data_IF_457139191115
#
_entry.id   IF_457139191115
#
_cell.length_a   1.000
_cell.length_b   1.000
_cell.length_c   1.000
_cell.angle_alpha   90.00
_cell.angle_beta   90.00
_cell.angle_gamma   90.00
#
_symmetry.space_group_name_H-M   'P 1'
#
loop_
_entity.id
_entity.type
_entity.pdbx_description
1 polymer ?
#
# COMPACT_ATOMS: atom_id res chain seq x y z
N UNK A 1 -42.62 46.40 -33.03
CA UNK A 1 -42.72 46.50 -33.84
C UNK A 1 -41.87 45.59 -35.11
N UNK A 2 -42.49 45.73 -36.21
CA UNK A 2 -42.20 44.52 -37.31
C UNK A 2 -43.26 45.76 -38.60
N UNK A 3 -43.05 45.31 -39.78
CA UNK A 3 -42.07 44.22 -40.20
C UNK A 3 -41.14 44.76 -41.50
N UNK A 4 -40.17 44.09 -42.51
CA UNK A 4 -40.03 43.89 -43.76
C UNK A 4 -38.80 43.83 -44.61
N UNK A 5 -38.49 43.18 -45.30
CA UNK A 5 -37.65 42.78 -46.30
C UNK A 5 -36.52 43.75 -47.18
N UNK A 6 -35.28 43.35 -47.68
CA UNK A 6 -35.14 42.46 -48.37
C UNK A 6 -34.46 42.77 -49.92
N UNK A 7 -33.22 41.99 -50.18
CA UNK A 7 -32.57 42.08 -51.70
C UNK A 7 -30.91 41.83 -51.00
N UNK A 8 -30.32 41.56 -51.76
CA UNK A 8 -30.36 40.30 -53.36
C UNK A 8 -29.01 39.83 -53.26
N UNK A 9 -28.97 38.71 -54.24
CA UNK A 9 -28.02 38.02 -54.86
C UNK A 9 -26.84 38.33 -55.30
N UNK A 10 -25.56 37.42 -55.03
CA UNK A 10 -25.39 35.83 -55.36
C UNK A 10 -23.87 35.31 -55.78
N UNK A 11 -23.41 34.33 -55.91
CA UNK A 11 -22.91 33.06 -56.27
C UNK A 11 -21.30 33.28 -56.84
N UNK A 12 -20.48 32.81 -56.27
CA UNK A 12 -19.88 31.02 -56.96
C UNK A 12 -19.17 31.26 -57.86
N UNK A 13 -17.70 31.29 -57.50
CA UNK A 13 -16.78 30.10 -58.29
C UNK A 13 -14.99 30.64 -59.39
N UNK A 14 -14.23 29.71 -59.10
CA UNK A 14 -13.12 29.32 -60.01
C UNK A 14 -11.45 30.08 -60.44
N UNK A 15 -10.99 28.91 -60.46
CA UNK A 15 -9.43 29.20 -60.12
C UNK A 15 -8.99 29.96 -61.79
N UNK A 16 -7.72 30.45 -61.36
CA UNK A 16 -6.94 31.02 -62.48
C UNK A 16 -5.08 30.51 -62.13
N UNK A 17 -4.45 29.97 -63.23
CA UNK A 17 -3.01 29.93 -63.22
C UNK A 17 -2.63 31.17 -63.45
N UNK A 18 -1.22 31.57 -63.00
CA UNK A 18 -0.23 32.97 -63.71
C UNK A 18 0.85 32.26 -62.98
N UNK A 19 1.80 31.60 -64.75
CA UNK A 19 3.23 31.75 -64.83
C UNK A 19 3.99 32.93 -64.63
N UNK A 20 5.22 32.71 -64.02
CA UNK A 20 6.12 33.66 -63.96
C UNK A 20 7.64 32.28 -64.52
N UNK A 21 8.78 32.52 -65.11
CA UNK A 21 9.22 31.54 -65.44
C UNK A 21 10.58 31.94 -65.35
N UNK A 22 11.56 30.61 -65.36
CA UNK A 22 12.72 30.72 -65.45
C UNK A 22 13.60 31.43 -64.39
N UNK A 23 14.30 30.87 -63.88
CA UNK A 23 15.94 30.57 -64.00
C UNK A 23 16.23 29.49 -63.17
N UNK A 24 16.43 28.23 -63.18
CA UNK A 24 16.86 26.88 -62.44
C UNK A 24 18.56 26.66 -62.67
N UNK A 25 19.38 27.26 -61.48
CA UNK A 25 20.86 27.10 -61.78
C UNK A 25 20.94 25.38 -61.23
N UNK A 26 20.96 24.45 -62.55
CA UNK A 26 21.53 23.26 -62.68
C UNK A 26 23.11 22.84 -62.15
N UNK A 27 23.42 22.91 -60.89
CA UNK A 27 24.37 22.44 -60.55
C UNK A 27 24.49 20.94 -60.98
N UNK A 28 25.84 20.95 -61.44
CA UNK A 28 26.45 19.43 -61.82
C UNK A 28 26.44 18.59 -60.75
N UNK A 29 25.91 17.26 -61.02
CA UNK A 29 26.64 16.45 -59.76
C UNK A 29 28.41 16.06 -59.60
N UNK A 30 28.86 16.11 -58.70
CA UNK A 30 30.77 16.14 -58.94
C UNK A 30 30.59 15.35 -59.59
N UNK A 31 32.14 15.41 -60.74
CA UNK A 31 32.76 14.59 -61.29
C UNK A 31 33.14 13.70 -60.41
N UNK A 32 33.30 12.11 -61.25
CA UNK A 32 34.06 11.56 -60.43
C UNK A 32 35.35 11.31 -60.36
N UNK A 33 36.29 10.86 -59.48
CA UNK A 33 37.36 11.64 -59.57
C UNK A 33 38.08 10.14 -60.23
N UNK A 34 39.30 10.50 -60.83
CA UNK A 34 40.12 10.00 -61.81
C UNK A 34 40.78 8.23 -60.96
N UNK A 35 40.75 7.83 -61.94
CA UNK A 35 41.16 6.49 -61.29
C UNK A 35 42.39 6.58 -60.60
N UNK A 36 42.70 6.87 -59.29
CA UNK A 36 43.82 6.82 -58.90
C UNK A 36 44.82 5.82 -58.91
N UNK A 37 46.08 5.68 -59.02
CA UNK A 37 46.82 4.76 -58.98
C UNK A 37 47.03 3.59 -58.06
N UNK A 38 47.20 2.84 -58.33
CA UNK A 38 47.08 1.75 -57.50
C UNK A 38 48.23 1.66 -56.28
N UNK A 39 49.10 2.20 -56.54
CA UNK A 39 50.13 2.31 -55.31
C UNK A 39 49.32 3.23 -54.29
N UNK A 40 48.86 4.67 -55.12
CA UNK A 40 48.24 5.44 -54.13
C UNK A 40 47.01 5.18 -53.23
N UNK A 41 46.22 3.93 -53.87
CA UNK A 41 45.20 3.15 -52.98
C UNK A 41 46.21 1.99 -52.25
N UNK A 42 46.91 1.65 -52.51
CA UNK A 42 47.49 0.96 -50.91
C UNK A 42 48.59 1.82 -50.53
N UNK A 43 48.61 2.83 -50.32
CA UNK A 43 49.57 3.95 -49.56
C UNK A 43 48.32 4.14 -48.38
N UNK A 44 47.21 4.66 -49.00
CA UNK A 44 46.05 4.51 -48.17
C UNK A 44 45.54 3.58 -47.41
N UNK A 45 45.29 3.00 -47.92
CA UNK A 45 45.13 1.76 -47.13
C UNK A 45 45.87 0.72 -45.72
N UNK A 46 47.49 1.43 -46.33
CA UNK A 46 48.54 1.28 -45.33
C UNK A 46 48.37 1.82 -44.34
N UNK A 47 47.88 3.04 -44.46
CA UNK A 47 48.15 4.42 -43.43
C UNK A 47 46.59 4.13 -42.61
N UNK A 48 45.82 3.87 -43.25
CA UNK A 48 44.05 3.17 -42.61
C UNK A 48 44.61 1.84 -41.63
N UNK A 49 45.19 0.69 -41.93
CA UNK A 49 45.50 -0.50 -41.79
C UNK A 49 46.72 0.24 -40.29
N UNK A 50 47.54 0.87 -40.56
CA UNK A 50 48.43 1.35 -39.18
C UNK A 50 47.32 2.49 -37.94
N UNK A 51 46.63 2.93 -38.66
CA UNK A 51 45.58 3.73 -37.97
C UNK A 51 44.85 2.95 -36.97
N UNK A 52 44.14 1.82 -37.40
CA UNK A 52 43.03 1.24 -37.05
C UNK A 52 44.14 0.06 -36.13
N UNK A 53 45.41 -0.57 -36.53
CA UNK A 53 45.99 -1.30 -35.10
C UNK A 53 46.45 -0.14 -33.97
N UNK A 54 46.77 1.03 -34.62
CA UNK A 54 46.98 2.03 -33.20
C UNK A 54 45.07 1.99 -32.49
N UNK A 55 44.61 2.62 -32.83
CA UNK A 55 42.99 2.54 -32.14
C UNK A 55 42.66 1.06 -31.08
N UNK A 56 42.88 0.00 -32.67
CA UNK A 56 42.55 -1.32 -31.67
C UNK A 56 43.97 -1.41 -30.00
N UNK A 57 45.03 -0.98 -30.21
CA UNK A 57 45.82 -0.97 -28.78
C UNK A 57 45.48 -0.12 -27.80
N UNK A 58 45.00 0.66 -28.00
CA UNK A 58 44.57 1.79 -27.49
C UNK A 58 43.33 1.51 -26.35
N UNK A 59 42.50 1.14 -27.21
CA UNK A 59 41.69 0.53 -26.67
C UNK A 59 41.58 -0.84 -25.59
N UNK A 60 42.44 -1.73 -26.44
CA UNK A 60 42.80 -2.98 -25.32
C UNK A 60 43.78 -2.31 -24.63
N UNK A 61 44.39 -1.11 -24.09
CA UNK A 61 44.81 -0.74 -23.10
C UNK A 61 43.78 -0.06 -22.22
N UNK A 62 42.57 0.50 -22.72
CA UNK A 62 41.41 0.92 -21.89
C UNK A 62 41.02 -0.43 -21.09
N UNK A 63 40.60 -0.88 -21.82
CA UNK A 63 39.88 -2.71 -21.25
C UNK A 63 40.82 -3.43 -20.07
N UNK A 64 42.31 -3.25 -20.46
CA UNK A 64 43.04 -4.36 -19.98
C UNK A 64 42.97 -3.77 -18.45
N UNK A 65 42.62 -2.47 -17.96
CA UNK A 65 42.86 -2.40 -16.64
C UNK A 65 41.20 -2.69 -16.03
N UNK A 66 40.10 -3.35 -16.77
CA UNK A 66 39.02 -3.51 -16.25
C UNK A 66 38.29 -4.90 -16.66
N UNK A 67 38.80 -5.29 -17.87
CA UNK A 67 38.39 -6.75 -18.68
C UNK A 67 39.45 -7.11 -19.45
N UNK A 68 40.51 -7.82 -19.31
CA UNK A 68 41.61 -8.62 -19.91
C UNK A 68 41.28 -9.16 -20.75
N UNK A 69 40.25 -9.82 -20.15
CA UNK A 69 39.76 -10.90 -21.92
C UNK A 69 39.23 -10.55 -22.83
N UNK A 70 38.06 -9.56 -22.61
CA UNK A 70 37.92 -8.01 -23.68
C UNK A 70 38.49 -7.78 -24.52
N UNK A 71 39.80 -7.38 -24.12
CA UNK A 71 40.89 -6.91 -24.65
C UNK A 71 41.82 -7.50 -25.07
N UNK A 72 42.13 -8.72 -25.01
CA UNK A 72 42.23 -9.65 -25.75
C UNK A 72 41.71 -10.07 -26.96
N UNK A 73 40.20 -9.94 -26.99
CA UNK A 73 39.24 -10.19 -27.93
C UNK A 73 39.32 -9.15 -29.00
N UNK A 74 39.69 -8.32 -28.87
CA UNK A 74 39.69 -6.79 -29.99
C UNK A 74 41.03 -6.93 -30.29
N UNK A 75 41.83 -7.13 -29.87
CA UNK A 75 43.43 -7.59 -30.35
C UNK A 75 43.22 -8.49 -31.48
N UNK A 76 42.61 -9.58 -31.17
CA UNK A 76 42.41 -10.69 -31.90
C UNK A 76 41.60 -10.45 -32.70
N UNK A 77 40.56 -9.75 -32.96
CA UNK A 77 40.20 -9.68 -34.15
C UNK A 77 40.79 -8.61 -35.15
N UNK A 78 41.28 -7.58 -34.67
CA UNK A 78 42.17 -6.49 -35.07
C UNK A 78 43.77 -7.29 -36.15
N UNK A 79 43.76 -8.44 -35.35
CA UNK A 79 44.67 -9.45 -36.11
C UNK A 79 44.40 -10.53 -37.27
N UNK A 80 42.91 -10.74 -37.18
CA UNK A 80 42.30 -11.61 -38.38
C UNK A 80 42.20 -10.57 -39.45
N UNK A 81 41.67 -9.11 -39.24
CA UNK A 81 41.33 -8.39 -40.10
C UNK A 81 42.45 -8.04 -41.01
N UNK A 82 43.90 -8.15 -40.34
CA UNK A 82 44.99 -7.44 -41.19
C UNK A 82 45.53 -8.30 -41.84
N UNK A 83 44.86 -10.08 -41.50
CA UNK A 83 45.81 -11.45 -42.16
C UNK A 83 44.97 -11.57 -43.23
N UNK A 84 43.49 -11.34 -43.04
CA UNK A 84 42.28 -11.13 -44.34
C UNK A 84 42.44 -10.29 -45.47
N UNK A 85 42.94 -8.82 -45.07
CA UNK A 85 42.64 -7.98 -45.76
C UNK A 85 43.96 -8.49 -46.83
N UNK A 86 43.47 -8.24 -47.88
CA UNK A 86 44.23 -8.13 -49.79
C UNK A 86 44.61 -6.82 -49.76
N UNK A 87 44.22 -5.81 -49.07
CA UNK A 87 44.45 -4.06 -49.99
C UNK A 87 45.92 -3.77 -49.37
N UNK A 88 46.29 -4.68 -47.99
CA UNK A 88 47.72 -3.98 -47.18
C UNK A 88 48.94 -4.94 -47.69
N UNK A 89 50.32 -4.18 -48.25
CA UNK A 89 51.47 -4.34 -48.49
C UNK A 89 51.68 -5.64 -47.78
N UNK A 90 52.54 -6.35 -48.24
CA UNK A 90 53.20 -7.76 -47.30
C UNK A 90 54.24 -7.31 -46.28
N UNK A 91 54.96 -6.28 -46.70
CA UNK A 91 56.18 -5.73 -45.15
C UNK A 91 55.03 -5.14 -44.19
N UNK A 92 54.44 -4.16 -44.58
CA UNK A 92 53.24 -3.48 -43.72
C UNK A 92 52.68 -4.79 -42.86
N UNK A 93 52.21 -5.20 -43.78
CA UNK A 93 51.12 -6.50 -42.72
C UNK A 93 51.85 -7.58 -41.96
N UNK A 94 53.05 -7.77 -42.04
CA UNK A 94 54.42 -8.09 -40.80
C UNK A 94 54.17 -7.57 -39.88
N UNK A 95 54.91 -6.15 -39.94
CA UNK A 95 54.94 -5.22 -39.33
C UNK A 95 53.79 -5.28 -38.37
N UNK A 96 52.96 -5.46 -38.55
CA UNK A 96 51.25 -4.47 -38.19
C UNK A 96 50.96 -5.85 -37.38
N UNK A 97 51.16 -6.72 -37.61
CA UNK A 97 50.76 -8.41 -37.03
C UNK A 97 51.73 -8.47 -36.09
N UNK A 98 53.19 -8.39 -36.02
CA UNK A 98 53.88 -8.32 -34.98
C UNK A 98 53.82 -7.53 -34.12
N UNK A 99 52.68 -6.16 -34.12
CA UNK A 99 52.64 -4.92 -32.80
C UNK A 99 51.48 -5.58 -32.40
N UNK A 100 50.47 -6.38 -32.90
CA UNK A 100 49.37 -6.98 -32.47
C UNK A 100 49.80 -7.97 -31.60
N UNK A 101 50.32 -8.84 -32.01
CA UNK A 101 51.02 -10.07 -31.60
C UNK A 101 51.43 -9.95 -29.93
N UNK A 102 52.55 -9.18 -29.79
CA UNK A 102 53.12 -8.37 -29.06
C UNK A 102 52.42 -7.67 -27.73
N UNK A 103 51.23 -7.23 -28.52
CA UNK A 103 50.52 -6.33 -27.47
C UNK A 103 49.37 -7.41 -26.97
N UNK A 104 48.66 -8.82 -27.50
CA UNK A 104 47.76 -9.33 -27.09
C UNK A 104 49.52 -10.39 -26.00
N UNK A 105 50.49 -10.41 -25.92
CA UNK A 105 50.96 -10.78 -25.10
C UNK A 105 51.17 -10.14 -23.91
N UNK A 106 51.24 -8.49 -23.98
CA UNK A 106 51.92 -7.90 -22.83
C UNK A 106 49.92 -7.63 -22.03
N UNK A 107 48.58 -7.54 -22.92
CA UNK A 107 47.98 -7.62 -22.18
C UNK A 107 47.28 -9.09 -21.37
N UNK A 108 48.06 -10.18 -21.87
CA UNK A 108 47.54 -11.35 -20.83
C UNK A 108 48.45 -11.63 -19.50
N UNK A 109 48.85 -10.45 -19.56
CA UNK A 109 50.07 -10.48 -17.89
C UNK A 109 50.91 -11.15 -18.17
N UNK A 110 51.04 -12.11 -19.41
CA UNK A 110 52.73 -12.78 -19.35
C UNK A 110 53.54 -12.20 -19.91
N UNK A 111 54.68 -11.79 -18.76
CA UNK A 111 56.40 -11.63 -18.81
C UNK A 111 56.34 -13.19 -20.27
N UNK A 112 57.63 -12.55 -20.98
CA UNK A 112 58.23 -13.74 -21.08
C UNK A 112 59.07 -14.42 -20.20
N UNK A 113 58.11 -16.29 -19.73
CA UNK A 113 59.06 -16.37 -18.52
C UNK A 113 60.45 -16.82 -18.72
N UNK A 114 61.70 -16.80 -18.14
CA UNK A 114 62.22 -17.16 -18.31
C UNK A 114 61.56 -18.92 -17.65
N UNK A 115 61.53 -20.26 -18.44
CA UNK A 115 60.83 -21.29 -18.61
C UNK A 115 60.39 -21.64 -16.68
N UNK A 116 59.67 -21.60 -16.63
CA UNK A 116 59.29 -22.11 -14.91
C UNK A 116 59.55 -23.23 -14.37
N UNK A 117 60.60 -23.02 -13.57
CA UNK A 117 60.93 -24.47 -12.77
C UNK A 117 60.26 -25.46 -12.91
N UNK A 118 60.19 -26.48 -14.07
CA UNK A 118 58.60 -27.24 -14.09
C UNK A 118 58.60 -27.62 -12.17
N UNK A 119 56.63 -27.29 -12.40
CA UNK A 119 55.87 -28.05 -11.27
C UNK A 119 55.94 -29.31 -12.22
N UNK A 120 57.17 -30.34 -11.63
CA UNK A 120 57.18 -31.97 -12.70
C UNK A 120 56.02 -32.33 -13.62
N UNK A 121 56.52 -31.90 -15.06
CA UNK A 121 55.52 -32.26 -16.08
C UNK A 121 54.40 -33.17 -15.56
N UNK A 122 53.19 -32.63 -15.31
CA UNK A 122 52.57 -34.21 -15.39
C UNK A 122 52.51 -35.21 -16.39
N UNK A 123 52.98 -36.07 -15.73
CA UNK A 123 53.38 -37.38 -16.15
C UNK A 123 52.08 -37.70 -17.43
N UNK A 124 53.02 -38.44 -18.56
CA UNK A 124 51.78 -38.53 -19.57
C UNK A 124 50.50 -39.39 -19.40
N UNK A 125 50.35 -40.32 -18.10
CA UNK A 125 49.77 -41.11 -17.80
C UNK A 125 48.64 -40.34 -17.04
N UNK A 126 49.28 -39.23 -16.11
CA UNK A 126 48.12 -38.63 -14.58
C UNK A 126 47.67 -37.10 -15.83
N UNK A 127 48.13 -37.25 -17.12
CA UNK A 127 47.48 -36.16 -18.08
C UNK A 127 46.25 -36.93 -18.55
N UNK A 128 46.59 -38.00 -19.37
CA UNK A 128 45.35 -39.40 -19.57
C UNK A 128 44.50 -39.26 -18.52
N UNK A 129 44.95 -39.82 -17.56
CA UNK A 129 43.99 -39.63 -16.45
C UNK A 129 43.49 -38.83 -16.11
N UNK A 130 43.78 -37.67 -15.99
CA UNK A 130 42.65 -36.75 -15.52
C UNK A 130 41.43 -36.46 -16.74
N UNK A 131 42.04 -36.66 -18.24
CA UNK A 131 40.82 -36.45 -19.15
C UNK A 131 39.93 -37.34 -19.14
N UNK A 132 40.46 -38.91 -18.80
CA UNK A 132 39.94 -40.05 -18.34
C UNK A 132 38.42 -39.71 -17.47
N UNK A 133 39.31 -38.96 -15.83
CA UNK A 133 38.19 -39.00 -14.78
C UNK A 133 37.59 -37.35 -15.37
N UNK A 134 37.62 -36.63 -16.38
CA UNK A 134 36.46 -35.37 -16.48
C UNK A 134 35.51 -35.79 -17.72
N UNK A 135 35.82 -36.89 -18.59
CA UNK A 135 35.33 -37.66 -19.36
C UNK A 135 34.16 -38.68 -18.79
N UNK A 136 34.64 -39.06 -17.64
CA UNK A 136 33.25 -40.12 -16.57
C UNK A 136 32.83 -38.66 -16.19
N UNK A 137 33.18 -37.94 -15.71
CA UNK A 137 32.35 -36.84 -15.25
C UNK A 137 30.91 -36.45 -15.70
N UNK A 138 32.09 -35.84 -17.08
CA UNK A 138 30.61 -35.54 -18.19
C UNK A 138 29.79 -36.35 -18.26
N UNK A 139 29.83 -37.48 -18.83
CA UNK A 139 29.10 -38.58 -18.82
C UNK A 139 28.12 -39.27 -18.00
N UNK A 140 28.89 -38.78 -16.98
CA UNK A 140 27.72 -38.99 -15.32
C UNK A 140 26.97 -37.68 -15.44
N UNK A 141 27.40 -36.40 -15.54
CA UNK A 141 26.40 -35.60 -15.41
C UNK A 141 25.41 -35.34 -16.76
N UNK A 142 25.36 -35.55 -17.90
CA UNK A 142 24.59 -35.95 -19.27
C UNK A 142 23.88 -36.81 -18.82
N UNK A 143 24.08 -37.90 -17.93
CA UNK A 143 22.92 -39.14 -17.54
C UNK A 143 21.66 -38.43 -16.38
N UNK A 144 22.48 -37.71 -15.28
CA UNK A 144 21.99 -37.38 -14.20
C UNK A 144 21.51 -36.03 -14.65
N UNK A 145 21.29 -35.14 -15.71
CA UNK A 145 20.48 -34.52 -16.16
C UNK A 145 19.81 -34.83 -17.03
N UNK A 146 20.28 -36.22 -17.80
CA UNK A 146 18.54 -36.63 -19.26
C UNK A 146 17.56 -37.17 -17.76
N UNK A 147 18.18 -38.19 -16.78
CA UNK A 147 16.87 -38.57 -15.72
C UNK A 147 16.21 -37.44 -15.06
N UNK A 148 17.03 -36.55 -14.73
CA UNK A 148 16.37 -35.51 -14.41
C UNK A 148 15.39 -34.98 -15.23
N UNK A 149 15.67 -34.74 -16.11
CA UNK A 149 14.71 -33.78 -17.46
C UNK A 149 13.49 -35.21 -17.37
N UNK A 150 13.08 -36.55 -17.58
CA UNK A 150 12.32 -36.65 -17.60
C UNK A 150 11.36 -37.25 -16.45
N UNK A 151 12.39 -36.81 -15.50
CA UNK A 151 11.32 -37.01 -14.20
C UNK A 151 10.71 -36.17 -13.99
N UNK A 152 10.82 -34.78 -14.15
CA UNK A 152 10.23 -33.25 -14.51
C UNK A 152 9.19 -33.26 -15.49
N UNK A 153 9.57 -33.57 -16.28
CA UNK A 153 8.52 -34.18 -17.72
C UNK A 153 7.30 -34.89 -17.09
N UNK A 154 7.44 -36.11 -16.49
CA UNK A 154 6.73 -37.06 -15.70
C UNK A 154 5.85 -36.02 -14.60
N UNK A 155 6.54 -35.02 -13.75
CA UNK A 155 5.81 -34.26 -13.25
C UNK A 155 4.77 -33.38 -13.51
N UNK A 156 5.39 -32.73 -14.59
CA UNK A 156 4.83 -31.71 -15.36
C UNK A 156 3.75 -32.26 -16.11
N UNK A 157 3.45 -33.33 -16.80
CA UNK A 157 2.46 -34.26 -17.41
C UNK A 157 1.22 -34.43 -16.07
N UNK A 158 1.81 -34.70 -14.93
CA UNK A 158 0.80 -35.52 -14.05
C UNK A 158 0.54 -33.66 -13.35
N UNK A 159 0.59 -32.82 -13.41
CA UNK A 159 0.05 -31.58 -12.77
C UNK A 159 0.53 -31.08 -11.57
N UNK A 160 1.81 -31.58 -11.24
CA UNK A 160 2.68 -31.54 -10.11
C UNK A 160 3.56 -30.47 -10.76
N UNK A 161 3.46 -29.20 -10.66
CA UNK A 161 4.12 -28.55 -10.97
C UNK A 161 5.06 -27.79 -10.19
N UNK A 162 4.73 -27.66 -8.52
CA UNK A 162 5.33 -26.92 -7.46
C UNK A 162 6.80 -27.87 -7.44
N UNK A 163 6.50 -29.36 -7.49
CA UNK A 163 7.34 -30.71 -7.22
C UNK A 163 8.28 -30.87 -8.42
N UNK A 164 7.80 -30.42 -9.69
CA UNK A 164 8.28 -30.01 -10.96
C UNK A 164 9.80 -28.99 -10.67
N UNK A 165 8.98 -27.47 -10.30
CA UNK A 165 9.56 -26.65 -9.65
C UNK A 165 10.71 -26.90 -8.85
N UNK A 166 10.77 -27.38 -7.61
CA UNK A 166 11.71 -28.03 -6.68
C UNK A 166 12.99 -28.52 -7.49
N UNK A 167 12.56 -29.54 -8.69
CA UNK A 167 13.89 -30.57 -8.95
C UNK A 167 14.57 -29.62 -10.09
N UNK A 168 13.25 -28.82 -10.69
CA UNK A 168 14.21 -27.48 -11.65
C UNK A 168 15.68 -26.83 -11.22
N UNK A 169 15.10 -26.14 -9.91
CA UNK A 169 15.72 -25.65 -9.05
C UNK A 169 16.64 -26.18 -8.10
N UNK A 170 16.64 -27.61 -8.27
CA UNK A 170 18.16 -28.27 -7.20
C UNK A 170 18.67 -28.82 -8.70
N UNK A 171 18.47 -29.28 -9.52
CA UNK A 171 18.84 -29.22 -10.91
C UNK A 171 20.11 -28.14 -10.76
N UNK A 172 19.51 -27.09 -11.29
CA UNK A 172 20.10 -25.55 -11.03
C UNK A 172 21.51 -25.28 -9.94
N UNK A 173 21.29 -25.25 -9.16
CA UNK A 173 22.13 -25.65 -8.42
C UNK A 173 23.43 -26.59 -8.29
N UNK A 174 23.03 -27.47 -8.58
CA UNK A 174 23.83 -28.60 -8.90
C UNK A 174 24.51 -28.76 -10.25
N UNK A 175 23.88 -27.96 -11.12
CA UNK A 175 24.73 -28.00 -12.16
C UNK A 175 24.41 -26.38 -13.10
N UNK A 176 25.21 -25.38 -12.63
CA UNK A 176 24.68 -23.85 -12.88
C UNK A 176 25.07 -23.54 -14.21
N UNK A 177 26.00 -24.26 -15.07
CA UNK A 177 26.98 -24.09 -16.22
C UNK A 177 25.80 -24.70 -17.96
N UNK A 178 25.39 -25.66 -17.36
CA UNK A 178 24.44 -26.59 -18.33
C UNK A 178 23.56 -25.78 -19.05
N UNK A 179 23.71 -26.21 -20.12
CA UNK A 179 22.80 -25.51 -21.07
C UNK A 179 21.57 -25.84 -21.07
N UNK A 180 21.49 -27.13 -20.99
CA UNK A 180 20.31 -27.66 -21.13
C UNK A 180 19.20 -27.56 -19.72
N UNK A 181 19.82 -26.81 -18.60
CA UNK A 181 19.39 -27.27 -17.23
C UNK A 181 18.85 -25.38 -17.36
N UNK A 182 19.91 -24.72 -17.98
CA UNK A 182 19.58 -23.00 -18.48
C UNK A 182 18.29 -23.04 -19.37
N UNK A 183 18.25 -23.48 -20.31
CA UNK A 183 16.43 -23.66 -20.96
C UNK A 183 15.71 -24.02 -20.28
N UNK A 184 15.86 -25.27 -19.39
CA UNK A 184 14.60 -25.65 -18.42
C UNK A 184 14.50 -24.92 -17.48
N UNK A 185 15.35 -24.06 -16.98
CA UNK A 185 14.62 -23.02 -16.26
C UNK A 185 13.88 -21.65 -16.57
N UNK A 186 14.54 -21.46 -18.05
CA UNK A 186 13.88 -20.15 -18.52
C UNK A 186 12.61 -20.86 -19.21
N UNK A 187 12.23 -21.98 -19.80
CA UNK A 187 10.94 -22.69 -20.57
C UNK A 187 9.84 -22.84 -19.03
N UNK A 188 10.54 -22.92 -17.82
CA UNK A 188 9.71 -23.18 -16.33
C UNK A 188 9.37 -21.70 -16.00
N UNK A 189 10.06 -20.60 -16.30
CA UNK A 189 9.88 -19.26 -15.89
C UNK A 189 8.71 -18.49 -16.88
N UNK A 190 9.30 -18.82 -18.31
CA UNK A 190 8.05 -18.34 -19.05
C UNK A 190 6.61 -18.76 -18.61
N UNK A 191 6.60 -20.44 -18.48
CA UNK A 191 5.56 -20.91 -18.31
C UNK A 191 4.67 -20.66 -17.08
N UNK A 192 5.34 -19.79 -16.14
CA UNK A 192 4.82 -19.47 -14.92
C UNK A 192 4.23 -18.21 -14.90
N UNK A 193 5.18 -17.31 -15.73
CA UNK A 193 4.86 -15.91 -15.97
C UNK A 193 3.44 -16.19 -17.11
N UNK A 194 3.44 -16.64 -17.75
CA UNK A 194 1.58 -17.13 -18.36
C UNK A 194 1.24 -17.71 -17.43
N UNK A 195 0.96 -18.29 -16.55
CA UNK A 195 -0.38 -19.07 -15.64
C UNK A 195 -0.33 -17.99 -15.41
N UNK A 196 0.24 -17.08 -14.53
CA UNK A 196 0.17 -16.28 -13.29
C UNK A 196 0.14 -14.89 -14.11
N UNK A 197 0.37 -14.34 -15.26
CA UNK A 197 -0.99 -13.28 -16.17
C UNK A 197 -2.17 -14.22 -16.43
N UNK A 198 -2.46 -15.20 -17.00
CA UNK A 198 -3.82 -15.77 -16.43
C UNK A 198 -4.76 -15.65 -15.76
N UNK A 199 -4.36 -16.32 -14.81
CA UNK A 199 -4.74 -15.98 -13.23
C UNK A 199 -4.92 -14.94 -12.88
N UNK A 200 -4.29 -13.89 -13.16
CA UNK A 200 -4.10 -12.67 -12.70
C UNK A 200 -5.75 -12.24 -13.46
N UNK A 201 -5.73 -12.37 -14.97
CA UNK A 201 -6.40 -11.58 -16.03
C UNK A 201 -7.73 -12.55 -15.32
N UNK A 202 -8.13 -13.41 -15.15
CA UNK A 202 -8.91 -13.71 -14.81
C UNK A 202 -9.88 -13.13 -13.27
N UNK A 203 -8.91 -13.37 -12.67
CA UNK A 203 -9.20 -12.66 -11.21
C UNK A 203 -10.38 -10.99 -11.34
N UNK A 204 -8.93 -10.22 -12.19
CA UNK A 204 -9.25 -8.84 -12.97
C UNK A 204 -10.96 -9.05 -13.43
N UNK A 205 -11.05 -10.08 -14.58
CA UNK A 205 -12.53 -10.33 -15.26
C UNK A 205 -13.61 -10.34 -14.32
N UNK A 206 -13.20 -11.31 -13.07
CA UNK A 206 -14.10 -11.14 -12.15
C UNK A 206 -14.41 -10.12 -11.23
N UNK A 207 -13.45 -9.62 -10.71
CA UNK A 207 -13.71 -8.21 -9.89
C UNK A 207 -14.27 -6.98 -10.72
N UNK A 208 -14.11 -6.87 -12.17
CA UNK A 208 -14.38 -5.95 -12.86
C UNK A 208 -15.85 -6.15 -13.18
N UNK A 209 -16.51 -7.42 -13.36
CA UNK A 209 -17.80 -7.85 -13.37
C UNK A 209 -18.47 -7.87 -11.99
N UNK A 210 -18.24 -8.24 -10.96
CA UNK A 210 -18.67 -7.85 -9.90
C UNK A 210 -18.69 -6.42 -9.62
N UNK A 211 -17.43 -5.14 -9.59
CA UNK A 211 -17.96 -4.24 -9.93
C UNK A 211 -18.99 -3.44 -10.71
N UNK A 212 -19.21 -4.10 -11.93
CA UNK A 212 -20.22 -3.61 -12.68
C UNK A 212 -21.52 -4.04 -12.37
N UNK A 213 -21.74 -5.32 -11.71
CA UNK A 213 -22.71 -5.72 -11.01
C UNK A 213 -23.05 -4.72 -9.88
N UNK A 214 -22.68 -4.18 -9.05
CA UNK A 214 -22.31 -3.56 -8.20
C UNK A 214 -23.19 -2.17 -8.56
N UNK A 215 -22.40 -1.73 -9.62
CA UNK A 215 -22.76 -0.32 -9.98
C UNK A 215 -23.98 -0.52 -10.63
N UNK A 216 -24.48 -1.43 -11.70
CA UNK A 216 -25.90 -1.64 -11.86
C UNK A 216 -27.07 -1.47 -11.04
N UNK A 217 -26.79 -2.34 -9.87
CA UNK A 217 -27.48 -2.46 -8.95
C UNK A 217 -27.74 -1.32 -7.97
N UNK A 218 -26.47 -0.01 -7.81
CA UNK A 218 -27.26 1.31 -6.92
C UNK A 218 -27.65 2.07 -8.32
N UNK A 219 -27.57 2.02 -9.46
CA UNK A 219 -28.16 3.08 -10.69
C UNK A 219 -29.80 2.08 -10.65
N UNK A 220 -30.10 0.87 -10.06
CA UNK A 220 -31.48 1.08 -10.57
C UNK A 220 -32.68 1.81 -9.39
N UNK A 221 -33.43 2.15 -9.99
CA UNK A 221 -34.55 2.80 -8.64
C UNK A 221 -35.03 1.59 -7.93
N UNK A 222 -35.11 1.76 -7.02
CA UNK A 222 -35.52 0.82 -5.54
C UNK A 222 -37.56 0.88 -6.01
N UNK A 223 -37.76 -0.23 -5.82
CA UNK A 223 -39.27 -0.99 -6.37
C UNK A 223 -40.23 -0.33 -5.46
N UNK A 224 -39.54 0.04 -3.99
CA UNK A 224 -40.42 0.57 -2.72
C UNK A 224 -39.75 2.16 -2.16
N UNK A 225 -40.44 2.40 -1.51
CA UNK A 225 -39.94 3.93 -0.42
C UNK A 225 -38.55 3.61 0.05
N UNK A 226 -37.85 2.36 0.76
CA UNK A 226 -36.87 1.67 0.73
C UNK A 226 -36.34 0.38 1.08
N UNK A 227 -35.54 0.73 0.26
CA UNK A 227 -34.54 -0.77 0.06
C UNK A 227 -33.52 -1.21 0.44
N UNK A 228 -33.92 -1.59 1.60
CA UNK A 228 -31.92 -2.35 2.87
C UNK A 228 -31.36 -3.39 1.87
N UNK A 229 -29.80 -3.50 1.61
CA UNK A 229 -29.02 -4.82 1.60
C UNK A 229 -29.48 -6.00 2.27
N UNK A 230 -29.55 -7.22 1.86
CA UNK A 230 -30.13 -8.39 2.89
C UNK A 230 -29.39 -8.26 3.58
N UNK A 231 -28.22 -8.06 4.15
CA UNK A 231 -27.35 -8.60 5.29
C UNK A 231 -27.32 -6.94 6.31
N UNK A 232 -28.51 -6.73 5.91
CA UNK A 232 -28.74 -5.04 6.96
C UNK A 232 -29.31 -5.93 8.13
N UNK A 233 -29.44 -6.64 8.26
CA UNK A 233 -30.46 -7.43 9.87
C UNK A 233 -28.25 -7.86 10.46
N UNK A 234 -27.80 -8.35 9.72
CA UNK A 234 -26.44 -8.82 10.64
C UNK A 234 -25.67 -7.46 11.00
N UNK A 235 -25.54 -6.57 9.87
CA UNK A 235 -24.77 -5.06 9.97
C UNK A 235 -25.48 -4.36 11.58
N UNK A 236 -26.48 -4.67 11.12
CA UNK A 236 -27.71 -4.29 12.67
C UNK A 236 -27.05 -4.28 14.05
N UNK A 237 -26.90 -6.55 13.92
CA UNK A 237 -26.57 -6.65 14.92
C UNK A 237 -25.21 -6.65 15.46
N UNK A 238 -24.32 -6.53 14.44
CA UNK A 238 -23.08 -6.12 14.90
C UNK A 238 -22.69 -4.79 15.43
N UNK A 239 -23.84 -4.00 14.59
CA UNK A 239 -23.52 -2.25 15.60
C UNK A 239 -24.03 -2.66 17.14
N UNK A 240 -25.34 -3.32 17.18
CA UNK A 240 -26.01 -3.16 18.44
C UNK A 240 -24.94 -4.26 19.09
N UNK A 241 -23.94 -5.01 19.21
CA UNK A 241 -23.45 -5.76 19.92
C UNK A 241 -22.61 -5.35 21.23
N UNK A 242 -22.01 -4.51 20.59
CA UNK A 242 -21.04 -3.03 21.27
C UNK A 242 -20.84 -2.87 22.27
N UNK A 243 -22.30 -3.02 22.88
CA UNK A 243 -22.84 -2.69 24.45
C UNK A 243 -23.32 -3.93 24.96
N UNK A 244 -22.46 -4.73 25.88
CA UNK A 244 -23.61 -6.01 26.36
C UNK A 244 -23.38 -5.87 28.31
N UNK A 245 -24.27 -4.86 28.32
CA UNK A 245 -24.46 -4.91 30.12
C UNK A 245 -25.04 -6.33 30.04
N UNK A 246 -24.86 -6.67 31.59
CA UNK A 246 -25.09 -7.73 32.17
C UNK A 246 -26.55 -7.29 32.58
N UNK A 247 -27.29 -8.46 32.60
CA UNK A 247 -28.84 -8.43 33.37
C UNK A 247 -28.70 -7.98 34.45
N UNK A 248 -27.96 -7.64 35.58
CA UNK A 248 -27.92 -7.06 36.81
C UNK A 248 -27.42 -5.51 36.67
N UNK A 249 -26.37 -5.13 35.82
CA UNK A 249 -26.29 -3.99 35.56
C UNK A 249 -27.29 -2.99 34.50
N UNK A 250 -28.58 -4.00 33.68
CA UNK A 250 -29.76 -3.26 33.57
C UNK A 250 -30.28 -2.88 34.61
N UNK A 251 -30.68 -4.35 35.35
CA UNK A 251 -31.75 -3.82 36.63
C UNK A 251 -31.33 -2.74 37.86
N UNK A 252 -29.79 -2.26 38.06
CA UNK A 252 -29.34 -1.35 37.97
C UNK A 252 -29.60 -0.03 37.60
N UNK A 253 -29.54 -0.09 36.34
CA UNK A 253 -29.57 1.37 35.24
C UNK A 253 -30.91 1.83 35.90
N UNK A 254 -31.76 0.55 35.57
CA UNK A 254 -33.81 0.67 35.11
C UNK A 254 -33.86 0.70 36.63
N UNK A 255 -33.48 1.21 37.35
CA UNK A 255 -34.13 1.46 39.39
C UNK A 255 -33.47 2.59 39.41
N UNK A 256 -32.09 3.07 38.99
CA UNK A 256 -31.92 4.87 38.66
C UNK A 256 -32.55 5.51 38.32
N UNK A 257 -33.35 4.97 37.09
CA UNK A 257 -34.44 5.48 36.23
C UNK A 257 -35.59 5.98 37.41
N UNK A 258 -36.16 5.35 38.28
CA UNK A 258 -37.34 5.53 39.08
C UNK A 258 -37.45 6.46 39.46
N UNK A 259 -38.86 7.60 39.48
CA UNK A 259 -38.68 8.89 40.27
C UNK A 259 -38.69 8.59 41.65
N UNK A 260 -38.01 9.45 42.25
CA UNK A 260 -37.91 9.50 43.81
C UNK A 260 -38.23 11.24 44.17
N UNK A 261 -39.05 11.12 45.37
CA UNK A 261 -38.95 12.32 45.80
C UNK A 261 -38.05 12.05 47.66
N UNK A 262 -37.45 13.29 47.93
CA UNK A 262 -36.76 13.15 48.97
C UNK A 262 -35.91 14.59 49.50
N UNK A 263 -36.17 14.80 50.95
CA UNK A 263 -36.08 16.45 51.75
C UNK A 263 -34.96 15.72 52.94
N UNK A 264 -33.48 16.03 52.58
CA UNK A 264 -32.34 15.77 53.36
C UNK A 264 -32.63 17.11 53.70
N UNK A 265 -32.29 17.29 55.44
CA UNK A 265 -32.02 18.39 56.21
C UNK A 265 -30.42 18.27 57.08
N UNK A 266 -29.68 18.81 56.58
CA UNK A 266 -28.84 18.16 57.09
C UNK A 266 -28.42 16.92 57.89
N UNK A 267 -28.26 15.99 56.81
CA UNK A 267 -28.33 14.66 56.74
C UNK A 267 -27.00 14.22 56.82
N UNK A 268 -25.81 13.37 57.57
CA UNK A 268 -25.04 12.89 56.80
C UNK A 268 -24.65 12.32 55.44
N UNK A 269 -23.68 12.48 54.56
CA UNK A 269 -23.82 11.60 53.94
C UNK A 269 -23.70 10.47 53.53
N UNK A 270 -22.91 9.56 54.18
CA UNK A 270 -23.09 7.99 54.60
C UNK A 270 -24.84 7.68 54.83
N UNK A 271 -25.58 8.26 55.94
CA UNK A 271 -26.34 8.04 55.90
C UNK A 271 -27.76 7.95 54.79
N UNK A 272 -27.32 9.53 53.81
CA UNK A 272 -28.00 9.72 53.15
C UNK A 272 -27.59 8.41 51.76
N UNK A 273 -26.39 7.94 51.18
CA UNK A 273 -26.14 7.10 50.62
C UNK A 273 -26.50 5.44 50.94
N UNK A 274 -26.73 5.42 52.45
CA UNK A 274 -27.10 4.47 52.93
C UNK A 274 -28.98 3.96 52.46
N UNK A 275 -29.23 5.27 52.90
CA UNK A 275 -30.80 5.23 52.87
C UNK A 275 -31.23 4.64 50.77
N UNK A 276 -30.21 6.01 50.56
CA UNK A 276 -30.74 5.28 48.54
C UNK A 276 -30.02 4.16 47.72
N UNK A 277 -29.05 3.47 49.14
CA UNK A 277 -28.70 2.02 48.79
C UNK A 277 -29.81 0.96 49.49
N UNK A 278 -30.89 1.01 50.38
CA UNK A 278 -31.95 0.74 50.86
C UNK A 278 -32.72 1.03 50.40
N UNK A 279 -33.28 2.16 49.21
CA UNK A 279 -34.20 2.18 48.29
C UNK A 279 -34.23 2.01 46.77
N UNK A 280 -33.40 1.54 46.45
CA UNK A 280 -32.38 0.96 45.51
C UNK A 280 -32.47 -0.34 45.66
N UNK A 281 -32.55 -1.33 46.63
CA UNK A 281 -32.61 -2.87 46.84
C UNK A 281 -31.14 -3.41 46.29
N UNK A 282 -29.74 -2.49 45.68
CA UNK A 282 -28.47 -2.58 45.80
C UNK A 282 -27.47 -1.99 46.29
N UNK A 283 -26.68 -2.78 46.70
CA UNK A 283 -25.22 -1.92 47.23
C UNK A 283 -24.59 -1.18 46.29
N UNK A 284 -24.18 0.63 46.99
CA UNK A 284 -23.75 1.11 46.39
C UNK A 284 -22.29 1.26 47.61
N UNK A 285 -20.90 0.67 46.82
CA UNK A 285 -19.55 0.55 46.83
C UNK A 285 -19.16 1.95 47.11
N UNK A 286 -18.70 2.18 47.98
CA UNK A 286 -17.90 3.84 48.39
C UNK A 286 -15.90 3.27 47.96
N UNK A 287 -15.30 4.06 47.40
CA UNK A 287 -13.86 3.84 46.73
C UNK A 287 -12.96 4.46 48.27
N UNK A 288 -13.13 4.24 49.18
CA UNK A 288 -12.56 4.76 50.47
C UNK A 288 -11.12 5.12 49.73
N UNK A 289 -10.31 4.57 49.26
CA UNK A 289 -9.09 4.77 48.55
C UNK A 289 -9.08 6.40 47.81
N UNK A 290 -10.01 6.18 47.02
CA UNK A 290 -10.18 7.92 45.89
C UNK A 290 -10.84 8.99 46.81
N UNK A 291 -11.36 8.97 47.92
CA UNK A 291 -11.99 9.64 48.78
C UNK A 291 -10.84 10.29 49.70
N UNK A 292 -10.20 9.58 50.35
CA UNK A 292 -8.69 9.85 51.16
C UNK A 292 -7.72 10.39 50.21
N UNK A 293 -7.36 10.17 49.06
CA UNK A 293 -6.46 11.02 47.86
C UNK A 293 -6.79 12.45 48.14
N UNK A 294 -8.17 13.27 48.05
CA UNK A 294 -8.88 14.13 48.04
C UNK A 294 -9.59 15.09 49.56
N UNK A 295 -8.92 14.14 50.38
CA UNK A 295 -9.44 14.21 51.97
C UNK A 295 -10.54 14.89 52.06
N UNK A 296 -11.59 13.84 50.93
CA UNK A 296 -13.11 14.00 51.31
C UNK A 296 -13.53 13.34 52.59
N UNK A 297 -14.38 14.08 53.59
CA UNK A 297 -15.18 13.63 54.89
C UNK A 297 -16.65 13.16 54.34
N UNK A 298 -16.68 12.32 54.51
CA UNK A 298 -18.10 11.60 54.52
C UNK A 298 -18.99 11.93 55.91
N UNK A 299 -18.79 12.40 56.71
CA UNK A 299 -19.63 12.88 57.76
C UNK A 299 -20.00 14.54 57.64
N UNK A 300 -19.80 14.98 56.64
CA UNK A 300 -19.90 16.43 55.76
C UNK A 300 -21.44 16.17 56.06
N UNK A 301 -22.20 17.28 56.29
CA UNK A 301 -24.12 17.17 56.29
C UNK A 301 -24.72 17.44 54.79
N UNK A 302 -25.59 16.97 54.18
CA UNK A 302 -26.23 16.95 52.85
C UNK A 302 -27.54 17.51 52.88
N UNK A 303 -27.61 19.02 52.43
CA UNK A 303 -28.85 19.30 52.46
C UNK A 303 -29.89 19.68 50.97
N UNK A 304 -30.45 18.79 50.88
CA UNK A 304 -31.12 18.26 49.38
C UNK A 304 -32.59 18.14 49.32
N UNK A 305 -33.31 19.23 48.43
CA UNK A 305 -35.04 18.89 48.17
C UNK A 305 -35.23 18.58 46.65
N UNK A 306 -35.59 17.16 46.56
CA UNK A 306 -35.43 16.68 45.56
C UNK A 306 -37.46 16.11 45.21
N UNK A 307 -37.97 16.67 44.20
CA UNK A 307 -39.32 16.56 43.98
C UNK A 307 -40.14 15.44 42.93
N UNK A 308 -40.02 14.41 42.94
CA UNK A 308 -40.61 13.75 41.51
C UNK A 308 -39.11 13.67 40.49
N UNK A 309 -37.44 13.79 41.16
CA UNK A 309 -36.43 13.45 40.67
C UNK A 309 -36.48 11.86 40.15
N UNK A 310 -35.42 11.38 38.76
CA UNK A 310 -34.64 10.16 39.20
C UNK A 310 -33.82 10.12 40.17
N UNK A 311 -33.86 8.94 40.20
CA UNK A 311 -32.85 8.11 41.42
C UNK A 311 -31.29 8.89 41.35
N UNK A 312 -31.04 8.46 40.27
CA UNK A 312 -29.84 9.19 39.07
C UNK A 312 -29.53 10.36 39.49
N UNK A 313 -30.94 11.23 39.43
CA UNK A 313 -30.33 12.72 39.40
C UNK A 313 -30.06 12.97 40.33
N UNK A 314 -31.08 12.96 42.02
CA UNK A 314 -30.45 12.60 43.03
C UNK A 314 -29.25 12.62 43.57
N UNK A 315 -28.71 11.24 43.15
CA UNK A 315 -27.45 10.64 43.54
C UNK A 315 -26.30 11.66 43.07
N UNK A 316 -26.35 11.75 41.63
CA UNK A 316 -25.11 13.03 41.00
C UNK A 316 -25.07 13.98 41.63
N UNK A 317 -26.58 14.90 41.89
CA UNK A 317 -26.23 16.11 42.98
C UNK A 317 -25.65 16.08 43.90
N UNK A 318 -26.33 15.32 44.79
CA UNK A 318 -25.85 14.67 46.03
C UNK A 318 -23.99 14.97 46.21
N UNK A 319 -23.69 13.67 45.13
CA UNK A 319 -22.01 13.61 45.18
C UNK A 319 -21.69 14.85 44.18
N UNK A 320 -22.23 15.58 43.38
CA UNK A 320 -21.26 16.30 42.77
C UNK A 320 -20.98 18.05 43.56
N UNK A 321 -21.74 17.80 44.89
CA UNK A 321 -21.49 19.49 45.87
C UNK A 321 -20.33 18.34 46.57
N UNK A 322 -19.34 17.48 46.63
CA UNK A 322 -17.99 17.32 47.05
C UNK A 322 -17.41 16.56 46.24
N UNK A 323 -17.44 17.11 44.61
CA UNK A 323 -16.71 16.39 43.52
C UNK A 323 -16.54 14.73 43.91
N UNK A 324 -17.45 14.59 43.78
CA UNK A 324 -17.88 12.72 43.92
C UNK A 324 -18.22 12.27 42.41
N UNK A 325 -18.83 11.70 41.75
CA UNK A 325 -19.41 10.80 41.08
C UNK A 325 -19.50 9.50 40.96
N UNK A 326 -20.70 8.69 40.54
CA UNK A 326 -20.61 7.01 40.45
C UNK A 326 -20.25 6.74 38.90
N UNK A 327 -20.05 5.44 39.12
CA UNK A 327 -19.63 4.48 38.29
C UNK A 327 -20.69 3.27 38.60
N UNK A 328 -21.76 2.59 37.16
CA UNK A 328 -21.92 1.38 37.23
C UNK A 328 -20.79 0.50 36.58
N UNK A 329 -20.76 -0.55 37.31
CA UNK A 329 -19.22 -1.41 37.02
C UNK A 329 -19.03 -2.38 37.95
N UNK A 330 -19.10 -3.99 37.22
CA UNK A 330 -18.72 -5.53 37.75
C UNK A 330 -20.17 -5.18 38.73
N UNK A 331 -21.16 -5.17 38.45
CA UNK A 331 -22.68 -5.18 38.81
C UNK A 331 -22.51 -4.62 40.05
N UNK A 332 -22.41 -3.42 40.55
CA UNK A 332 -22.20 -2.87 41.35
C UNK A 332 -22.31 -0.85 41.08
N UNK A 333 -22.81 -0.58 41.98
CA UNK A 333 -22.56 1.47 41.70
C UNK A 333 -21.30 1.47 42.59
N UNK A 334 -20.36 2.24 41.60
CA UNK A 334 -18.94 2.49 42.61
C UNK A 334 -19.05 4.06 42.72
N UNK A 335 -19.20 4.76 43.93
CA UNK A 335 -18.78 5.84 44.34
C UNK A 335 -17.12 6.46 44.57
N UNK A 336 -16.86 7.11 43.25
CA UNK A 336 -15.73 7.48 43.36
C UNK A 336 -14.98 8.93 43.19
N UNK A 337 -14.28 9.31 43.06
CA UNK A 337 -13.96 10.56 43.17
C UNK A 337 -13.78 11.23 41.22
N UNK A 338 -13.99 12.08 40.50
CA UNK A 338 -14.38 12.38 38.92
C UNK A 338 -13.26 12.26 38.27
N UNK A 339 -11.82 12.36 38.94
CA UNK A 339 -10.56 12.39 38.28
C UNK A 339 -10.31 10.43 38.20
N UNK A 340 -10.49 9.65 39.37
CA UNK A 340 -11.12 8.31 38.81
C UNK A 340 -11.32 7.93 37.79
N UNK A 341 -12.83 8.26 38.23
CA UNK A 341 -13.49 7.68 37.41
C UNK A 341 -13.49 8.12 35.87
N UNK A 342 -12.77 9.33 35.28
CA UNK A 342 -12.22 9.39 33.87
C UNK A 342 -11.50 8.41 33.64
N UNK A 343 -10.83 7.49 34.34
CA UNK A 343 -9.82 6.33 33.86
C UNK A 343 -10.49 5.40 33.73
N UNK A 344 -11.50 4.98 34.14
CA UNK A 344 -12.40 4.10 33.77
C UNK A 344 -13.60 4.49 32.63
N UNK A 345 -13.94 5.12 32.19
CA UNK A 345 -14.29 5.25 30.81
C UNK A 345 -14.30 4.92 30.25
N UNK A 346 -14.93 4.44 29.16
CA UNK A 346 -14.61 3.54 27.87
C UNK A 346 -14.51 4.88 26.70
N UNK A 347 -13.95 4.47 25.58
CA UNK A 347 -14.28 5.97 24.40
C UNK A 347 -14.70 5.04 23.22
N UNK A 348 -16.13 5.38 22.75
CA UNK A 348 -16.76 4.90 21.39
C UNK A 348 -16.93 6.40 20.37
N UNK A 349 -16.72 5.48 18.97
CA UNK A 349 -16.61 6.93 18.07
C UNK A 349 -17.85 6.53 17.15
N UNK A 350 -18.92 7.25 16.79
CA UNK A 350 -20.35 7.56 16.53
C UNK A 350 -20.60 8.39 15.52
N UNK A 351 -20.46 7.45 14.29
CA UNK A 351 -20.70 8.69 13.04
C UNK A 351 -21.92 9.10 12.86
N UNK A 352 -22.08 10.74 12.33
CA UNK A 352 -22.62 11.41 12.57
C UNK A 352 -23.36 11.96 11.07
N UNK A 353 -21.88 11.67 9.89
CA UNK A 353 -21.96 12.26 8.83
C UNK A 353 -23.76 12.49 7.88
N UNK A 354 -24.69 11.32 7.95
CA UNK A 354 -25.71 11.59 7.70
C UNK A 354 -26.61 12.38 8.50
N UNK A 355 -26.42 12.53 9.85
CA UNK A 355 -27.31 13.25 10.64
C UNK A 355 -26.90 14.50 10.55
N UNK A 356 -25.99 15.20 10.03
CA UNK A 356 -25.22 16.52 10.21
C UNK A 356 -25.05 17.15 8.91
N UNK A 357 -24.45 16.40 7.63
CA UNK A 357 -24.79 16.69 6.49
C UNK A 357 -26.31 17.74 6.23
N UNK A 358 -26.05 18.64 6.18
CA UNK A 358 -27.66 19.00 5.92
C UNK A 358 -28.28 18.64 4.69
N UNK A 359 -29.93 17.70 5.14
CA UNK A 359 -30.76 17.50 4.31
C UNK A 359 -31.83 19.01 4.17
N UNK A 360 -31.69 19.19 3.05
CA UNK A 360 -32.03 20.76 2.99
C UNK A 360 -32.52 21.42 1.37
N UNK A 361 -32.83 21.77 1.15
CA UNK A 361 -33.30 22.65 -0.57
C UNK A 361 -31.89 22.81 -1.31
N UNK A 362 -30.73 22.89 -0.46
CA UNK A 362 -29.37 23.31 -0.56
C UNK A 362 -28.91 22.03 -0.08
N UNK A 363 -28.95 21.09 0.53
CA UNK A 363 -28.46 19.99 1.29
C UNK A 363 -28.34 18.45 0.33
N UNK A 364 -27.27 18.01 -0.05
CA UNK A 364 -26.55 17.02 -0.96
C UNK A 364 -25.96 16.61 -1.99
N UNK A 365 -25.75 18.66 -2.65
CA UNK A 365 -24.97 18.85 -4.00
C UNK A 365 -23.97 19.78 -3.26
N UNK A 366 -22.40 19.58 -3.59
CA UNK A 366 -20.97 20.52 -3.10
C UNK A 366 -21.14 21.41 -3.97
N UNK A 367 -22.34 21.60 -4.84
CA UNK A 367 -22.42 23.10 -5.59
C UNK A 367 -21.99 24.12 -5.21
N UNK A 368 -22.15 24.58 -3.79
CA UNK A 368 -22.00 26.14 -2.51
C UNK A 368 -20.24 25.88 -1.81
N UNK A 369 -19.77 24.93 -2.61
CA UNK A 369 -18.38 24.96 -1.92
C UNK A 369 -18.02 24.52 -0.60
N UNK A 370 -16.85 24.30 0.07
CA UNK A 370 -16.31 23.67 1.24
C UNK A 370 -16.83 24.40 2.17
N UNK A 371 -16.64 25.29 2.08
CA UNK A 371 -16.66 26.87 2.96
C UNK A 371 -17.80 26.56 3.60
N UNK A 372 -19.08 26.76 3.08
CA UNK A 372 -20.76 27.36 3.40
C UNK A 372 -21.12 25.83 4.46
N UNK A 373 -20.79 24.88 3.63
CA UNK A 373 -21.49 22.99 3.83
C UNK A 373 -20.56 23.46 5.42
N UNK A 374 -19.39 23.76 5.94
CA UNK A 374 -18.20 23.67 6.99
C UNK A 374 -19.15 24.27 8.03
N UNK A 375 -19.51 25.59 8.10
CA UNK A 375 -20.16 26.05 8.89
C UNK A 375 -21.91 26.04 9.17
N UNK A 376 -22.02 25.03 8.50
CA UNK A 376 -23.54 24.45 8.82
C UNK A 376 -23.28 23.07 9.35
N UNK A 377 -22.98 22.27 8.91
CA UNK A 377 -22.00 20.98 9.77
C UNK A 377 -21.44 21.52 11.11
N UNK A 378 -21.05 22.57 11.38
CA UNK A 378 -20.24 22.61 13.10
C UNK A 378 -21.50 22.97 13.78
N UNK A 379 -22.54 24.32 13.01
CA UNK A 379 -23.70 24.75 13.53
C UNK A 379 -24.71 23.78 14.06
N UNK A 380 -25.22 22.56 13.03
CA UNK A 380 -25.60 21.64 13.65
C UNK A 380 -25.10 20.20 14.34
N UNK A 381 -23.40 20.05 14.35
CA UNK A 381 -23.06 19.24 15.96
C UNK A 381 -23.33 19.93 16.91
N UNK A 382 -22.93 21.11 17.20
CA UNK A 382 -22.77 22.14 18.12
C UNK A 382 -24.57 21.90 19.17
N UNK A 383 -25.32 21.67 18.35
CA UNK A 383 -26.84 21.76 18.97
C UNK A 383 -27.41 20.19 19.13
N UNK A 384 -26.38 19.09 18.23
CA UNK A 384 -26.35 18.11 18.55
C UNK A 384 -25.89 17.54 19.87
N UNK A 385 -24.46 17.91 20.25
CA UNK A 385 -23.61 18.10 20.96
C UNK A 385 -24.95 18.60 22.77
N UNK A 386 -25.18 19.47 22.53
CA UNK A 386 -25.97 20.48 23.59
C UNK A 386 -26.53 19.88 23.79
N UNK A 387 -27.72 19.47 22.67
CA UNK A 387 -29.07 18.50 23.15
C UNK A 387 -28.66 16.88 23.56
N UNK A 388 -27.68 16.13 23.56
CA UNK A 388 -27.39 15.30 24.06
C UNK A 388 -26.92 15.39 25.17
N UNK A 389 -25.69 16.67 25.80
CA UNK A 389 -25.19 16.88 26.96
C UNK A 389 -26.86 16.74 27.99
N UNK A 390 -27.76 18.08 27.33
CA UNK A 390 -28.90 18.21 28.28
C UNK A 390 -29.78 17.34 28.60
N UNK A 391 -29.69 16.25 27.60
CA UNK A 391 -31.21 15.44 27.69
C UNK A 391 -30.99 13.49 28.30
N UNK A 392 -28.89 13.36 28.23
CA UNK A 392 -28.08 12.26 28.44
C UNK A 392 -27.40 12.95 29.74
N UNK A 393 -28.18 13.06 30.83
CA UNK A 393 -27.67 12.96 32.32
C UNK A 393 -26.86 14.26 32.72
N UNK A 394 -27.36 15.86 32.50
CA UNK A 394 -26.43 16.76 32.83
C UNK A 394 -25.06 16.87 33.54
N UNK A 395 -25.64 16.00 34.98
CA UNK A 395 -24.42 16.35 35.76
C UNK A 395 -23.10 15.37 35.29
N UNK A 396 -23.29 14.45 34.07
CA UNK A 396 -22.35 13.49 33.64
C UNK A 396 -20.82 14.50 33.08
N UNK A 397 -21.36 15.59 32.36
CA UNK A 397 -20.49 16.04 31.29
C UNK A 397 -19.55 16.97 31.82
N UNK A 398 -18.04 16.73 31.45
CA UNK A 398 -17.21 17.75 32.05
C UNK A 398 -17.51 18.95 32.15
N UNK A 399 -18.14 19.96 31.12
CA UNK A 399 -18.81 21.32 31.44
C UNK A 399 -19.65 21.74 32.19
N UNK A 400 -20.40 20.63 33.22
CA UNK A 400 -21.35 20.59 34.66
C UNK A 400 -20.25 20.31 35.16
N UNK A 401 -18.53 19.74 35.59
CA UNK A 401 -18.19 19.19 36.91
C UNK A 401 -18.19 17.50 36.78
N UNK A 402 -18.78 17.18 35.73
CA UNK A 402 -18.59 15.49 35.60
C UNK A 402 -17.12 14.65 34.67
N UNK A 403 -17.21 13.53 35.05
CA UNK A 403 -16.08 12.82 34.08
C UNK A 403 -16.19 12.75 32.43
N UNK A 404 -17.28 12.85 32.01
CA UNK A 404 -17.44 12.30 30.89
C UNK A 404 -16.93 13.51 29.90
N UNK A 405 -16.85 12.88 28.62
CA UNK A 405 -17.04 14.40 27.50
C UNK A 405 -17.10 13.72 26.20
N UNK A 406 -17.33 14.93 25.16
CA UNK A 406 -18.15 14.40 23.93
C UNK A 406 -17.12 15.77 22.90
N UNK A 407 -16.37 14.85 21.88
CA UNK A 407 -15.74 15.77 20.85
C UNK A 407 -15.96 15.32 19.70
N UNK A 408 -16.18 16.59 18.63
CA UNK A 408 -16.36 16.32 17.14
C UNK A 408 -14.89 16.33 16.72
N UNK A 409 -15.20 15.30 15.80
CA UNK A 409 -13.76 15.16 14.59
C UNK A 409 -14.14 15.30 13.58
N UNK A 410 -14.01 16.12 12.59
CA UNK A 410 -14.69 17.15 11.71
C UNK A 410 -13.98 15.99 10.62
N UNK A 411 -12.69 15.33 10.26
CA UNK A 411 -12.32 14.43 9.14
C UNK A 411 -12.79 13.18 8.89
N UNK A 412 -13.46 12.42 10.06
CA UNK A 412 -14.05 11.78 9.81
C UNK A 412 -15.73 11.43 10.09
N UNK A 413 -16.16 13.18 9.85
CA UNK A 413 -17.55 13.07 10.53
C UNK A 413 -18.29 12.33 11.56
N UNK A 414 -17.51 12.26 12.60
CA UNK A 414 -17.81 11.56 13.80
C UNK A 414 -17.47 12.41 15.41
N UNK A 415 -18.50 11.70 16.46
CA UNK A 415 -18.66 11.85 17.67
C UNK A 415 -17.73 11.13 18.14
N UNK A 416 -16.24 11.73 19.15
CA UNK A 416 -15.62 11.04 19.82
C UNK A 416 -16.49 10.78 21.36
N UNK A 417 -17.09 10.18 22.06
CA UNK A 417 -17.47 10.29 23.54
C UNK A 417 -16.86 9.18 24.31
N UNK A 418 -16.38 9.54 25.33
CA UNK A 418 -15.83 9.45 26.45
C UNK A 418 -16.81 9.44 28.20
N UNK A 419 -17.15 8.07 27.71
CA UNK A 419 -18.76 7.98 29.38
C UNK A 419 -18.25 6.28 29.54
N UNK A 420 -19.16 6.15 30.65
CA UNK A 420 -19.69 5.27 31.33
C UNK A 420 -20.34 4.16 30.42
N UNK A 421 -20.34 3.11 30.95
CA UNK A 421 -20.84 2.08 30.26
C UNK A 421 -22.97 2.00 30.14
N UNK A 422 -23.21 2.56 31.08
CA UNK A 422 -24.28 2.93 31.25
C UNK A 422 -25.21 3.73 30.35
N UNK A 423 -24.16 5.33 30.37
CA UNK A 423 -24.03 6.40 29.86
C UNK A 423 -24.12 5.87 28.00
N UNK A 424 -23.16 5.14 28.15
CA UNK A 424 -23.36 4.42 26.15
C UNK A 424 -24.54 3.59 25.67
N UNK A 425 -25.10 2.96 26.62
CA UNK A 425 -26.44 2.13 26.61
C UNK A 425 -27.50 2.90 26.80
N UNK A 426 -27.46 4.24 26.83
CA UNK A 426 -28.39 5.24 27.10
C UNK A 426 -28.69 5.89 25.83
N UNK A 427 -27.07 6.32 24.84
CA UNK A 427 -26.92 6.28 23.87
C UNK A 427 -27.58 5.08 22.34
N UNK A 428 -27.31 4.23 22.94
CA UNK A 428 -27.76 3.43 21.78
C UNK A 428 -29.69 2.89 22.57
N UNK A 429 -30.15 3.26 23.09
CA UNK A 429 -31.55 2.98 23.49
C UNK A 429 -32.06 3.98 23.13
N UNK A 430 -31.77 5.57 23.28
CA UNK A 430 -32.51 6.95 23.05
C UNK A 430 -32.32 7.78 21.96
N UNK A 431 -31.03 7.07 21.03
CA UNK A 431 -30.78 7.42 19.17
C UNK A 431 -31.81 6.11 18.83
N UNK A 432 -32.04 4.51 19.28
CA UNK A 432 -32.23 4.14 18.00
C UNK A 432 -33.53 3.74 17.82
N UNK A 433 -34.31 4.52 19.09
CA UNK A 433 -35.90 4.77 18.42
C UNK A 433 -36.62 3.37 18.74
N UNK A 434 -37.30 3.01 20.00
CA UNK A 434 -37.98 1.98 19.90
C UNK A 434 -39.14 2.73 20.69
#
# INVERSE_FOLDING_TARGET
>A
MCPAKSWVRGASALCGLVWIGALTVWGQPPRPPAPADPLARRQVADQKAQAMVQEAITLAQRYARTNPAKAVQVLRSALADIETSAAISPTMRQQLSGQLQAAIAQVQGRPVPPPPAEPGRPSPQDLQKSRQQAYERYLAEVRDVQEAIQRIAQLQERGQLEAAQKQIDELARRYPDNPAVLLLQDKERFAQGVRDAQTFARLQADRLAALQRDILRSTLPPLRDVEFPPDWKQKTERRLQTVRLTEREKKIIDALDKPTSVNWQNVMLEEVLQELSNQLGENILIDKRSLADLGIDLQRPVTLRANNLSLRTVLRQVLATYGLTYIVKDEAIQVMTVEKARGLLVTRVYYLGDLVQGIGPFGGAPQWGTFLDLQQTLQNVELLMRTIQTSIDPLFWRENGGPGSIIFHYPSMSLIVRASAEVHALFGSRLAGR
#
